data_IF_189273357865
#
_entry.id   IF_189273357865
#
_cell.length_a   1.000
_cell.length_b   1.000
_cell.length_c   1.000
_cell.angle_alpha   90.00
_cell.angle_beta   90.00
_cell.angle_gamma   90.00
#
_symmetry.space_group_name_H-M   'P 1'
#
loop_
_entity.id
_entity.type
_entity.pdbx_description
1 polymer ?
#
# COMPACT_ATOMS: atom_id res chain seq x y z
N UNK A 1 -13.32 -11.48 -3.93
CA UNK A 1 -14.21 -10.51 -2.95
C UNK A 1 -14.59 -11.08 -1.51
N UNK A 2 -15.62 -12.05 -1.63
CA UNK A 2 -16.41 -13.04 -1.00
C UNK A 2 -15.42 -13.19 0.48
N UNK A 3 -13.71 -13.73 -0.27
CA UNK A 3 -13.23 -13.93 0.87
C UNK A 3 -12.30 -13.08 2.26
N UNK A 4 -12.76 -12.20 1.83
CA UNK A 4 -12.00 -11.02 2.66
C UNK A 4 -12.92 -9.67 3.55
N UNK A 5 -14.25 -10.62 3.24
CA UNK A 5 -15.92 -9.67 3.81
C UNK A 5 -16.11 -8.38 3.29
N UNK A 6 -15.93 -8.45 2.38
CA UNK A 6 -15.97 -6.51 2.25
C UNK A 6 -16.57 -7.09 0.31
N UNK A 7 -17.91 -6.40 0.23
CA UNK A 7 -18.83 -6.30 -0.88
C UNK A 7 -18.06 -5.13 -2.10
N UNK A 8 -17.53 -3.89 -1.33
CA UNK A 8 -16.90 -3.06 -2.36
C UNK A 8 -15.75 -2.27 -1.45
N UNK A 9 -14.79 -1.46 -2.17
CA UNK A 9 -14.00 -0.52 -1.20
C UNK A 9 -14.69 0.55 -1.32
N UNK A 10 -14.89 1.54 -0.73
CA UNK A 10 -15.44 2.49 -0.12
C UNK A 10 -14.58 3.86 -0.74
N UNK A 11 -15.08 4.47 -2.22
CA UNK A 11 -13.90 5.98 -2.53
C UNK A 11 -14.45 7.19 -1.16
N UNK A 12 -13.60 7.19 -0.62
CA UNK A 12 -13.43 8.72 0.07
C UNK A 12 -13.00 10.12 -0.63
N UNK A 13 -13.11 11.28 -0.92
CA UNK A 13 -12.37 12.36 -1.53
C UNK A 13 -11.74 11.50 -2.71
N UNK A 14 -12.03 11.04 -3.76
CA UNK A 14 -11.97 10.33 -5.04
C UNK A 14 -11.01 9.66 -4.66
N UNK A 15 -10.36 8.92 -3.52
CA UNK A 15 -9.30 7.73 -3.44
C UNK A 15 -10.18 6.74 -2.43
N UNK A 16 -9.68 5.22 -3.03
CA UNK A 16 -10.09 3.87 -2.35
C UNK A 16 -9.57 4.24 -0.70
N UNK A 17 -10.70 3.99 -0.15
CA UNK A 17 -10.59 3.86 1.53
C UNK A 17 -10.21 2.75 1.94
N UNK A 18 -8.82 1.98 2.31
CA UNK A 18 -8.31 0.71 1.90
C UNK A 18 -8.82 0.55 3.69
N UNK A 19 -9.08 1.22 4.65
CA UNK A 19 -8.86 0.95 5.79
C UNK A 19 -9.50 -0.07 6.67
N UNK A 20 -10.30 -0.58 6.35
CA UNK A 20 -11.50 -1.96 6.47
C UNK A 20 -10.50 -3.41 5.83
N UNK A 21 -9.89 -3.12 4.82
CA UNK A 21 -9.19 -3.80 4.19
C UNK A 21 -7.24 -4.36 4.38
N UNK A 22 -7.32 -2.91 4.30
CA UNK A 22 -5.54 -2.63 5.27
C UNK A 22 -5.51 -3.72 5.93
N UNK A 23 -4.24 -4.85 6.33
CA UNK A 23 -3.54 -5.25 7.00
C UNK A 23 -2.30 -5.03 7.82
N UNK A 24 -2.31 -3.63 7.38
CA UNK A 24 -0.92 -2.81 8.26
C UNK A 24 -0.69 -1.69 7.08
N UNK A 25 -0.72 -0.24 8.18
CA UNK A 25 -0.67 1.09 7.81
C UNK A 25 0.84 1.68 8.20
N UNK A 26 1.70 1.98 7.15
CA UNK A 26 2.75 2.37 8.06
C UNK A 26 3.28 3.80 6.74
N UNK A 27 4.42 4.52 7.79
CA UNK A 27 3.97 5.75 6.84
C UNK A 27 5.86 5.55 7.10
N UNK A 28 6.43 5.87 5.36
CA UNK A 28 7.56 5.93 4.59
C UNK A 28 8.24 6.76 4.96
N UNK A 29 9.62 7.31 4.67
CA UNK A 29 10.21 8.90 5.00
C UNK A 29 10.62 9.22 3.86
N UNK A 30 11.37 8.14 2.92
CA UNK A 30 11.86 8.44 2.00
C UNK A 30 10.80 7.73 0.53
N UNK A 31 9.98 8.35 0.04
CA UNK A 31 8.94 8.10 -0.68
C UNK A 31 9.50 8.66 -1.65
N UNK A 32 9.39 7.83 -3.14
CA UNK A 32 10.13 7.60 -4.08
C UNK A 32 9.29 7.54 -5.16
N UNK A 33 9.61 7.51 -6.74
CA UNK A 33 8.98 6.66 -7.89
C UNK A 33 9.53 5.58 -8.12
N UNK A 34 10.55 4.58 -7.32
CA UNK A 34 11.11 4.00 -7.00
C UNK A 34 9.86 2.56 -6.02
N UNK A 35 8.77 1.86 -7.02
CA UNK A 35 8.20 1.17 -5.88
C UNK A 35 8.60 0.18 -5.47
N UNK A 36 10.04 -0.66 -5.68
CA UNK A 36 10.75 -1.31 -4.82
C UNK A 36 11.49 -0.53 -3.83
N UNK A 37 11.92 0.35 -3.69
CA UNK A 37 12.24 1.47 -2.42
C UNK A 37 11.04 2.10 -1.53
N UNK A 38 10.02 1.97 -1.82
CA UNK A 38 8.92 1.95 -1.46
C UNK A 38 8.11 1.01 -0.50
N UNK A 39 8.83 -0.26 -0.62
CA UNK A 39 7.66 -1.36 -0.47
C UNK A 39 9.18 -1.79 0.89
N UNK A 40 10.25 -1.45 0.10
CA UNK A 40 11.33 -2.51 1.20
C UNK A 40 10.74 -1.29 2.62
N UNK A 41 10.98 -0.30 2.28
CA UNK A 41 10.74 1.38 4.00
C UNK A 41 9.96 0.47 4.64
N UNK A 42 8.26 0.52 3.55
CA UNK A 42 7.16 -0.01 3.96
C UNK A 42 7.32 -1.52 4.53
N UNK A 43 7.65 -2.84 4.75
CA UNK A 43 8.33 -3.49 5.06
C UNK A 43 9.17 -3.62 6.20
N UNK A 44 10.02 -2.85 6.44
CA UNK A 44 11.04 -2.53 7.38
C UNK A 44 10.12 -1.60 8.23
N UNK A 45 9.48 -1.16 7.94
CA UNK A 45 7.92 -0.13 9.20
C UNK A 45 7.64 -1.04 9.65
N UNK A 46 6.72 -1.78 9.38
CA UNK A 46 5.64 -2.88 9.07
C UNK A 46 6.55 -3.95 10.29
N UNK A 47 7.42 -4.50 9.69
CA UNK A 47 8.35 -5.40 10.67
C UNK A 47 8.68 -4.87 12.22
N UNK A 48 9.29 -3.34 11.98
CA UNK A 48 9.32 -2.90 13.08
C UNK A 48 8.10 -3.07 14.54
N UNK A 49 7.39 -2.12 13.29
CA UNK A 49 5.82 -2.20 14.20
C UNK A 49 5.41 -3.84 15.06
N UNK A 50 5.65 -4.50 14.18
CA UNK A 50 5.05 -6.08 14.66
C UNK A 50 6.06 -7.10 15.54
N UNK A 51 7.27 -6.70 15.45
CA UNK A 51 8.49 -7.30 16.03
C UNK A 51 9.12 -8.23 15.22
N UNK A 52 8.97 -8.62 14.18
CA UNK A 52 9.63 -9.60 13.11
C UNK A 52 10.50 -8.32 12.49
N UNK A 53 10.97 -9.83 11.09
CA UNK A 53 11.93 -9.46 10.18
C UNK A 53 11.22 -8.77 8.83
N UNK A 54 11.51 -7.18 8.17
CA UNK A 54 11.10 -7.03 6.94
C UNK A 54 11.47 -8.40 5.81
N UNK A 55 12.06 -8.88 5.38
CA UNK A 55 11.80 -10.65 5.60
C UNK A 55 10.50 -11.50 5.60
N UNK A 56 10.27 -11.79 6.56
CA UNK A 56 8.48 -12.26 7.46
C UNK A 56 7.74 -10.96 6.56
N UNK A 57 7.64 -10.02 6.46
CA UNK A 57 6.79 -9.21 6.03
C UNK A 57 6.38 -9.57 4.70
N UNK A 58 7.79 -9.10 4.02
CA UNK A 58 7.50 -9.47 2.23
C UNK A 58 7.18 -11.22 2.43
N UNK A 59 7.61 -12.32 2.89
CA UNK A 59 7.20 -13.46 2.83
C UNK A 59 5.29 -13.56 2.55
N UNK A 60 4.80 -12.70 4.13
CA UNK A 60 3.75 -13.07 4.32
C UNK A 60 2.73 -12.08 3.34
N UNK A 61 3.29 -11.01 2.90
CA UNK A 61 2.47 -10.81 1.41
C UNK A 61 2.63 -11.31 0.36
N UNK A 62 3.55 -12.22 0.08
CA UNK A 62 3.60 -12.99 -1.01
C UNK A 62 2.86 -14.50 -1.06
N UNK A 63 2.80 -14.73 0.10
CA UNK A 63 1.74 -16.32 0.75
C UNK A 63 0.74 -16.00 0.39
N UNK A 64 0.16 -14.46 1.45
CA UNK A 64 -1.15 -14.20 0.93
C UNK A 64 -1.76 -13.26 0.08
N UNK A 65 -1.00 -13.02 -1.23
CA UNK A 65 -1.22 -12.45 -1.98
C UNK A 65 -1.21 -10.55 -2.36
N UNK A 66 -0.57 -10.17 -0.68
CA UNK A 66 -0.73 -8.22 -0.57
C UNK A 66 0.33 -7.83 -1.40
N UNK A 67 -0.17 -6.37 -1.59
CA UNK A 67 0.81 -5.79 -2.16
C UNK A 67 0.76 -4.23 -1.38
N UNK A 68 1.59 -3.92 -1.33
CA UNK A 68 1.27 -1.98 -0.42
C UNK A 68 0.75 -1.44 -1.94
N UNK A 69 0.07 -0.56 -1.21
CA UNK A 69 -0.56 0.86 -1.89
C UNK A 69 -0.13 2.08 -1.53
N UNK A 70 0.41 2.43 -2.07
CA UNK A 70 1.39 3.90 -2.17
C UNK A 70 -0.31 5.09 -1.92
N UNK A 71 -0.35 5.65 -1.03
CA UNK A 71 -1.40 6.80 -1.08
C UNK A 71 -0.83 8.40 -2.05
N UNK A 72 -1.82 9.28 -1.45
CA UNK A 72 -1.41 10.31 -2.56
C UNK A 72 -0.60 11.23 -1.63
N UNK A 73 -0.35 11.03 -0.36
CA UNK A 73 -0.03 11.94 0.68
C UNK A 73 1.65 11.46 -0.31
N UNK A 74 1.90 10.55 -0.48
CA UNK A 74 3.47 10.00 -0.74
C UNK A 74 4.35 9.85 0.65
N UNK A 75 3.51 9.24 1.54
CA UNK A 75 4.41 8.79 2.77
C UNK A 75 3.76 7.54 3.48
N UNK A 76 1.99 7.31 3.08
CA UNK A 76 1.53 6.60 3.79
C UNK A 76 1.42 5.29 2.84
N UNK A 77 1.17 4.17 3.42
CA UNK A 77 1.42 2.89 2.53
C UNK A 77 0.76 1.94 3.34
N UNK A 78 -0.36 1.70 2.59
CA UNK A 78 -1.56 0.55 3.19
C UNK A 78 -1.14 -0.95 2.76
N UNK A 79 -1.15 -1.79 3.20
CA UNK A 79 -0.92 -3.52 2.78
C UNK A 79 -2.55 -3.93 2.48
N UNK A 80 -2.68 -3.77 1.25
CA UNK A 80 -4.02 -4.73 0.82
C UNK A 80 -3.78 -5.66 -0.24
N UNK A 81 -4.63 -6.61 -0.43
CA UNK A 81 -4.86 -7.53 -1.00
C UNK A 81 -4.59 -7.27 -1.96
N UNK A 82 -3.80 -8.10 -3.18
CA UNK A 82 -3.49 -7.64 -4.71
C UNK A 82 -4.57 -7.79 -5.70
N UNK A 83 -5.20 -8.67 -5.32
CA UNK A 83 -6.82 -8.89 -6.03
C UNK A 83 -8.06 -7.32 -6.04
N UNK A 84 -7.91 -6.29 -4.67
CA UNK A 84 -8.38 -5.57 -4.52
C UNK A 84 -7.50 -4.39 -5.04
N UNK A 85 -6.37 -4.40 -5.05
CA UNK A 85 -5.62 -3.31 -5.92
C UNK A 85 -5.51 -3.50 -7.57
N UNK A 86 -5.70 -4.42 -8.17
CA UNK A 86 -5.82 -5.00 -9.48
C UNK A 86 -7.06 -4.42 -10.31
N UNK A 87 -8.38 -4.62 -9.16
CA UNK A 87 -9.32 -3.85 -9.59
C UNK A 87 -9.78 -2.57 -9.78
N UNK A 88 -8.96 -1.69 -8.60
CA UNK A 88 -9.27 -0.32 -8.75
C UNK A 88 -8.62 0.50 -9.99
N UNK A 89 -9.53 1.42 -10.53
CA UNK A 89 -8.62 2.69 -10.95
C UNK A 89 -7.60 3.43 -10.69
N UNK A 90 -6.61 3.54 -10.69
CA UNK A 90 -5.40 4.36 -10.56
C UNK A 90 -4.97 5.75 -10.46
N UNK A 91 -5.10 6.53 -10.06
CA UNK A 91 -4.83 7.67 -10.27
C UNK A 91 -3.86 7.83 -8.73
N UNK A 92 -3.03 7.07 -8.36
CA UNK A 92 -1.85 7.11 -6.84
C UNK A 92 -1.05 7.68 -6.59
N UNK A 93 -0.50 7.71 -5.57
CA UNK A 93 0.67 8.31 -4.92
C UNK A 93 2.19 8.21 -6.08
N UNK A 94 2.35 7.50 -6.98
CA UNK A 94 3.52 7.68 -7.86
C UNK A 94 2.94 8.08 -8.69
N UNK A 95 1.83 8.36 -9.73
CA UNK A 95 1.15 9.26 -10.43
C UNK A 95 1.14 10.64 -9.90
N UNK A 96 0.28 11.22 -9.19
CA UNK A 96 1.03 12.65 -8.22
C UNK A 96 1.88 12.88 -8.21
N UNK A 97 3.20 12.42 -7.72
CA UNK A 97 4.53 12.65 -7.13
C UNK A 97 5.22 12.92 -9.37
N UNK A 98 5.03 12.40 -9.65
CA UNK A 98 5.31 12.34 -11.35
C UNK A 98 4.56 13.40 -11.61
N UNK A 99 3.33 13.98 -11.03
CA UNK A 99 2.25 14.94 -11.73
C UNK A 99 3.22 16.50 -11.16
N UNK A 100 3.56 16.43 -9.63
CA UNK A 100 4.23 17.49 -8.95
C UNK A 100 5.81 17.35 -9.20
N UNK A 101 6.35 16.18 -9.88
CA UNK A 101 8.11 16.80 -10.17
C UNK A 101 8.25 16.89 -11.82
N UNK A 102 6.67 17.06 -12.56
CA UNK A 102 7.20 17.81 -14.36
C UNK A 102 6.87 18.77 -14.41
N UNK A 103 7.77 19.63 -13.82
CA UNK A 103 7.91 20.80 -14.24
C UNK A 103 9.11 21.09 -15.08
#
# INVERSE_FOLDING_TARGET
MEQYGFESIPFRDGEPDFSEVSKGEVEIDDFSDDRSSNFDQADEKLAEQKGCTPEEVAAWREENKYTWHECKDCKTMHKVPTEVHGNISHSGGISKYKSDNNE
#
